data_IF_171152190509
#
_entry.id   IF_171152190509
#
_cell.length_a   1.000
_cell.length_b   1.000
_cell.length_c   1.000
_cell.angle_alpha   90.00
_cell.angle_beta   90.00
_cell.angle_gamma   90.00
#
_symmetry.space_group_name_H-M   'P 1'
#
loop_
_entity.id
_entity.type
_entity.pdbx_description
1 polymer ?
#
# COMPACT_ATOMS: atom_id res chain seq x y z
N UNK A 1 -7.38 -31.43 -26.66
CA UNK A 1 -7.49 -29.72 -27.21
C UNK A 1 -7.54 -29.03 -25.76
N UNK A 2 -6.69 -28.04 -25.20
CA UNK A 2 -6.75 -27.32 -24.16
C UNK A 2 -8.01 -26.44 -24.64
N UNK A 3 -9.10 -26.07 -24.48
CA UNK A 3 -9.56 -24.83 -24.75
C UNK A 3 -9.12 -23.40 -24.25
N UNK A 4 -8.32 -22.92 -25.57
CA UNK A 4 -7.54 -21.55 -24.83
C UNK A 4 -8.57 -20.31 -24.52
N UNK A 5 -9.09 -20.10 -23.63
CA UNK A 5 -10.07 -19.33 -23.19
C UNK A 5 -8.94 -17.97 -23.56
N UNK A 6 -9.91 -17.00 -24.23
CA UNK A 6 -9.19 -15.91 -24.37
C UNK A 6 -8.66 -14.94 -23.71
N UNK A 7 -8.14 -14.15 -24.04
CA UNK A 7 -6.66 -13.59 -23.05
C UNK A 7 -7.65 -12.44 -22.60
N UNK A 8 -8.33 -12.02 -21.47
CA UNK A 8 -8.66 -10.22 -20.93
C UNK A 8 -8.52 -9.72 -20.05
N UNK A 9 -7.39 -8.55 -21.33
CA UNK A 9 -6.46 -7.50 -20.34
C UNK A 9 -7.55 -7.20 -19.22
N UNK A 10 -8.49 -7.21 -18.41
CA UNK A 10 -8.86 -6.86 -17.25
C UNK A 10 -8.91 -7.68 -16.27
N UNK A 11 -8.76 -9.11 -16.52
CA UNK A 11 -8.25 -9.74 -16.04
C UNK A 11 -6.44 -10.34 -15.34
N UNK A 12 -5.73 -9.16 -16.58
CA UNK A 12 -4.16 -8.90 -16.21
C UNK A 12 -3.52 -8.44 -15.29
N UNK A 13 -4.06 -8.67 -13.91
CA UNK A 13 -3.83 -8.16 -12.60
C UNK A 13 -2.53 -9.05 -11.44
N UNK A 14 -1.72 -8.53 -10.88
CA UNK A 14 -0.41 -8.60 -9.85
C UNK A 14 -1.48 -9.39 -8.67
N UNK A 15 -2.61 -9.28 -7.95
CA UNK A 15 -2.88 -9.82 -6.95
C UNK A 15 -4.94 -8.93 -6.85
N UNK A 16 -5.39 -9.92 -6.69
CA UNK A 16 -6.67 -9.22 -5.88
C UNK A 16 -6.94 -8.26 -4.87
N UNK A 17 -8.23 -7.33 -5.56
CA UNK A 17 -8.40 -5.87 -5.21
C UNK A 17 -8.85 -6.34 -3.67
N UNK A 18 -8.06 -5.52 -2.72
CA UNK A 18 -8.47 -5.67 -1.32
C UNK A 18 -9.28 -4.43 -0.96
N UNK A 19 -10.20 -4.68 -0.03
CA UNK A 19 -11.24 -3.20 0.31
C UNK A 19 -11.00 -3.07 2.07
N UNK A 20 -11.66 -2.25 2.37
CA UNK A 20 -11.06 -1.52 3.67
C UNK A 20 -11.09 -2.54 4.94
N UNK A 21 -11.92 -3.38 4.20
CA UNK A 21 -12.39 -4.65 5.48
C UNK A 21 -11.81 -5.65 5.56
N UNK A 22 -10.75 -5.89 4.80
CA UNK A 22 -9.42 -7.16 4.21
C UNK A 22 -8.28 -6.94 5.00
N UNK A 23 -8.16 -5.47 5.58
CA UNK A 23 -7.29 -5.74 5.98
C UNK A 23 -6.80 -5.68 7.52
N UNK A 24 -6.14 -6.18 8.13
CA UNK A 24 -5.89 -6.74 9.81
C UNK A 24 -4.82 -5.83 10.45
N UNK A 25 -5.28 -5.39 11.76
CA UNK A 25 -4.30 -4.81 12.81
C UNK A 25 -2.79 -5.70 12.80
N UNK A 26 -1.86 -4.88 12.47
CA UNK A 26 -0.31 -5.66 12.92
C UNK A 26 0.17 -6.57 11.84
N UNK A 27 -0.68 -6.39 10.37
CA UNK A 27 -0.33 -7.36 8.79
C UNK A 27 1.14 -6.15 8.05
N UNK A 28 1.95 -6.74 7.97
CA UNK A 28 2.94 -5.82 7.43
C UNK A 28 3.24 -5.91 5.81
N UNK A 29 3.60 -4.91 5.38
CA UNK A 29 3.94 -5.23 3.70
C UNK A 29 5.75 -4.58 3.36
N UNK A 30 6.40 -5.62 3.47
CA UNK A 30 7.85 -5.62 3.08
C UNK A 30 7.91 -4.67 1.93
N UNK A 31 8.83 -3.57 1.66
CA UNK A 31 9.06 -3.00 0.45
C UNK A 31 10.39 -3.27 -0.46
N UNK A 32 10.80 -2.83 -1.69
CA UNK A 32 11.60 -3.52 -2.00
C UNK A 32 12.81 -3.00 -1.44
N UNK A 33 14.22 -3.62 -0.61
CA UNK A 33 15.41 -2.67 -0.61
C UNK A 33 15.90 -1.78 -1.55
N UNK A 34 16.60 -0.75 -1.44
CA UNK A 34 17.02 -0.15 -2.39
C UNK A 34 18.03 0.74 -2.06
N UNK A 35 19.08 0.80 -2.45
CA UNK A 35 20.78 1.40 -1.98
C UNK A 35 20.54 2.80 -2.89
N UNK A 36 20.57 3.72 -2.11
CA UNK A 36 20.84 4.78 -2.07
C UNK A 36 21.99 5.50 -3.21
N UNK A 37 22.12 5.24 -4.23
CA UNK A 37 23.15 5.78 -5.69
C UNK A 37 23.33 7.22 -5.71
N UNK A 38 24.44 7.50 -6.19
CA UNK A 38 24.21 9.05 -7.09
C UNK A 38 23.15 9.56 -8.16
N UNK A 39 23.13 8.44 -8.39
CA UNK A 39 22.03 8.81 -10.02
C UNK A 39 20.41 8.80 -9.28
N UNK A 40 19.94 8.38 -8.34
CA UNK A 40 18.79 8.47 -7.18
C UNK A 40 18.98 10.12 -6.39
N UNK A 41 20.23 10.69 -6.19
CA UNK A 41 20.50 11.62 -5.33
C UNK A 41 20.22 13.19 -6.67
N UNK A 42 21.06 12.56 -7.81
CA UNK A 42 20.56 13.42 -9.14
C UNK A 42 19.24 13.56 -9.51
N UNK A 43 18.49 12.49 -9.48
CA UNK A 43 17.10 12.46 -9.76
C UNK A 43 16.45 13.61 -9.00
N UNK A 44 16.47 13.00 -7.58
CA UNK A 44 15.13 13.76 -6.73
C UNK A 44 15.49 15.26 -6.89
N UNK A 45 17.02 15.81 -6.69
CA UNK A 45 17.62 16.95 -6.54
C UNK A 45 17.03 17.38 -7.64
N UNK A 46 16.79 16.99 -8.93
CA UNK A 46 16.41 17.57 -10.32
C UNK A 46 15.00 17.61 -9.71
N UNK A 47 13.80 16.82 -9.36
CA UNK A 47 12.85 16.51 -9.20
C UNK A 47 11.90 17.67 -8.36
N UNK A 48 12.70 17.74 -6.85
CA UNK A 48 12.48 18.44 -6.26
C UNK A 48 13.03 20.21 -6.25
N UNK A 49 14.08 20.43 -6.56
CA UNK A 49 14.42 21.30 -6.61
C UNK A 49 15.84 21.72 -5.61
N UNK A 50 15.47 21.03 -4.41
CA UNK A 50 16.35 21.54 -3.11
C UNK A 50 17.82 21.18 -4.10
N UNK A 51 18.38 22.38 -3.59
CA UNK A 51 19.86 22.26 -3.95
C UNK A 51 20.79 22.72 -3.02
N UNK A 52 20.51 22.20 -1.67
CA UNK A 52 21.32 22.50 -0.87
C UNK A 52 22.98 21.81 -0.89
N UNK A 53 23.97 22.25 -0.93
CA UNK A 53 25.04 21.08 -1.20
C UNK A 53 25.95 20.21 -0.23
N UNK A 54 25.12 20.03 0.87
CA UNK A 54 25.12 18.82 1.49
C UNK A 54 24.40 17.46 0.80
N UNK A 55 23.65 18.01 -0.20
CA UNK A 55 22.98 16.72 -1.26
C UNK A 55 23.98 16.35 -2.75
N UNK A 56 25.01 17.23 -2.95
CA UNK A 56 25.17 17.72 -3.94
C UNK A 56 26.98 17.30 -4.20
N UNK A 57 27.60 18.11 -3.12
CA UNK A 57 28.80 18.51 -3.22
C UNK A 57 29.60 17.63 -1.88
N UNK A 58 30.47 16.57 -2.17
CA UNK A 58 30.81 15.61 -1.03
C UNK A 58 31.64 16.73 -0.62
N UNK A 59 33.04 17.17 -0.95
CA UNK A 59 33.82 18.11 -0.37
C UNK A 59 33.22 18.86 0.85
N UNK A 60 32.20 19.70 0.94
CA UNK A 60 31.49 20.60 1.47
C UNK A 60 30.94 19.34 2.54
N UNK A 61 30.03 18.08 2.40
CA UNK A 61 29.87 17.15 3.33
C UNK A 61 31.09 16.94 4.18
N UNK A 62 32.68 16.87 3.36
CA UNK A 62 33.37 16.15 4.26
C UNK A 62 34.39 17.46 4.70
N UNK A 63 34.43 18.52 4.85
CA UNK A 63 34.58 19.57 5.82
C UNK A 63 33.68 19.71 6.39
N UNK A 64 32.41 19.15 7.00
CA UNK A 64 31.68 19.27 8.04
C UNK A 64 31.58 17.35 8.71
N UNK A 65 32.58 17.49 8.14
CA UNK A 65 32.87 15.63 9.12
C UNK A 65 31.58 14.65 8.53
N UNK A 66 31.09 14.90 7.28
CA UNK A 66 30.41 13.81 6.76
C UNK A 66 31.05 12.74 5.78
N UNK A 67 30.59 11.41 6.06
CA UNK A 67 31.26 10.74 5.28
C UNK A 67 31.32 10.70 3.68
N UNK A 68 30.15 11.22 2.89
CA UNK A 68 29.51 11.22 1.55
C UNK A 68 28.39 12.73 1.87
N UNK A 69 27.54 12.86 0.68
CA UNK A 69 26.91 13.51 0.84
C UNK A 69 24.99 12.62 1.12
N UNK A 70 24.24 13.60 2.06
CA UNK A 70 23.84 13.27 2.88
C UNK A 70 22.22 13.43 1.82
N UNK A 71 21.56 12.17 1.79
CA UNK A 71 19.99 12.23 1.38
C UNK A 71 19.49 13.03 1.82
N UNK A 72 18.37 13.85 0.81
CA UNK A 72 17.40 14.91 0.91
C UNK A 72 16.06 13.77 1.98
N UNK A 73 15.64 14.75 2.89
CA UNK A 73 14.80 13.65 3.98
C UNK A 73 13.93 13.21 3.39
N UNK A 74 12.58 13.84 2.72
CA UNK A 74 11.80 13.39 1.52
C UNK A 74 12.24 12.19 0.94
N UNK A 75 13.87 12.08 -0.05
CA UNK A 75 14.09 11.25 -0.49
C UNK A 75 14.38 9.79 0.33
N UNK A 76 14.02 10.05 1.50
CA UNK A 76 14.20 8.60 2.62
C UNK A 76 12.55 8.73 2.78
N UNK A 77 11.80 9.44 2.76
CA UNK A 77 10.25 9.11 2.76
C UNK A 77 9.90 8.48 1.78
N UNK A 78 10.44 8.98 0.46
CA UNK A 78 10.10 8.37 -1.02
C UNK A 78 10.44 6.70 -0.76
N UNK A 79 11.40 6.36 0.27
CA UNK A 79 11.49 4.87 -0.14
C UNK A 79 10.10 4.13 0.94
N UNK A 80 8.91 5.14 1.12
CA UNK A 80 8.07 4.08 1.88
C UNK A 80 6.66 4.37 1.10
N UNK A 81 7.16 4.84 -0.10
CA UNK A 81 5.63 4.36 -0.92
C UNK A 81 5.39 3.50 -1.68
N UNK A 82 4.07 3.44 -1.06
CA UNK A 82 2.70 1.93 -0.51
C UNK A 82 3.22 1.49 -2.57
N UNK A 83 3.13 2.44 -3.40
CA UNK A 83 3.52 2.03 -4.76
C UNK A 83 4.37 1.23 -4.81
N UNK A 84 5.56 1.31 -4.14
CA UNK A 84 6.57 0.53 -4.19
C UNK A 84 6.91 -0.88 -4.11
N UNK A 85 5.75 -1.72 -3.85
CA UNK A 85 5.74 -2.90 -3.08
C UNK A 85 4.36 -3.28 -3.67
N UNK A 86 3.66 -4.66 -3.56
CA UNK A 86 2.36 -5.11 -3.39
C UNK A 86 0.87 -4.10 -3.23
N UNK A 87 1.35 -3.66 -1.93
CA UNK A 87 0.45 -3.19 -1.04
C UNK A 87 -0.78 -1.75 -2.23
N UNK A 88 0.16 -1.51 -3.42
CA UNK A 88 -0.29 -0.11 -4.78
C UNK A 88 -1.22 -1.24 -4.95
N UNK A 89 -0.98 -2.69 -5.37
CA UNK A 89 -1.61 -3.13 -6.32
C UNK A 89 -2.68 -3.97 -5.67
N UNK A 90 -2.72 -4.43 -4.54
CA UNK A 90 -3.97 -4.76 -3.81
C UNK A 90 -4.95 -3.83 -3.55
N UNK A 91 -4.77 -2.61 -3.48
CA UNK A 91 -5.87 -1.31 -3.54
C UNK A 91 -6.42 -0.53 -4.72
N UNK A 92 -5.73 -1.15 -5.73
CA UNK A 92 -5.55 -0.54 -6.95
C UNK A 92 -7.00 -0.06 -7.13
N UNK A 93 -8.58 -0.47 -7.20
CA UNK A 93 -9.45 -0.65 -7.18
C UNK A 93 -10.46 0.17 -5.67
N UNK A 94 -9.62 -0.21 -4.71
CA UNK A 94 -10.55 0.21 -3.55
C UNK A 94 -9.60 1.94 -3.32
N UNK A 95 -8.69 1.88 -3.58
CA UNK A 95 -7.69 3.36 -2.89
C UNK A 95 -8.96 4.64 -3.72
N UNK A 96 -9.09 5.87 -2.64
CA UNK A 96 -9.75 6.50 -2.74
C UNK A 96 -8.63 8.08 -2.86
N UNK A 97 -7.79 7.69 -2.13
CA UNK A 97 -6.67 8.99 -1.82
C UNK A 97 -5.24 8.26 -0.44
N UNK A 98 -4.74 9.59 -0.77
CA UNK A 98 -3.07 9.40 0.03
C UNK A 98 -3.68 10.27 0.92
N UNK A 99 -4.11 10.55 2.50
CA UNK A 99 -4.77 11.64 3.12
C UNK A 99 -3.64 11.79 3.84
N UNK A 100 -2.46 11.51 3.91
CA UNK A 100 -1.66 11.83 5.63
C UNK A 100 -0.83 11.27 5.25
N UNK A 101 0.98 12.23 5.55
CA UNK A 101 1.83 11.33 5.48
C UNK A 101 2.64 12.65 6.89
N UNK A 102 3.34 11.56 8.15
CA UNK A 102 4.14 12.20 8.89
C UNK A 102 5.76 11.34 8.88
N UNK A 103 6.73 11.80 8.85
CA UNK A 103 7.46 11.23 9.31
C UNK A 103 8.79 12.00 9.99
N UNK A 104 9.47 10.99 11.03
CA UNK A 104 10.65 11.68 12.22
C UNK A 104 12.01 10.41 11.06
N UNK A 105 12.71 11.58 11.20
CA UNK A 105 14.44 11.74 10.85
C UNK A 105 15.07 11.27 12.03
N UNK A 106 15.74 10.30 12.14
CA UNK A 106 16.31 9.71 13.55
C UNK A 106 17.77 8.91 13.05
N UNK A 107 18.30 9.15 12.26
CA UNK A 107 19.66 8.90 11.78
C UNK A 107 19.92 9.17 10.07
N UNK A 108 20.93 9.93 9.81
CA UNK A 108 21.36 10.32 8.38
C UNK A 108 21.83 9.54 7.66
N UNK A 109 21.22 9.47 6.26
CA UNK A 109 21.61 8.68 5.45
C UNK A 109 22.28 9.09 4.45
N UNK A 110 23.49 8.40 3.78
CA UNK A 110 24.39 8.86 3.02
C UNK A 110 24.30 7.87 1.19
N UNK A 111 24.84 8.41 0.64
CA UNK A 111 25.01 7.85 -0.78
C UNK A 111 25.85 6.74 -0.60
N UNK A 112 25.59 5.22 -0.97
CA UNK A 112 25.98 4.11 -0.55
C UNK A 112 25.34 3.18 0.86
N UNK A 113 24.51 3.92 1.13
CA UNK A 113 23.29 3.08 2.65
C UNK A 113 22.29 2.44 1.65
N UNK A 114 21.92 1.22 1.92
CA UNK A 114 20.99 0.57 1.56
C UNK A 114 19.74 0.65 2.45
N UNK A 115 18.57 0.85 1.98
CA UNK A 115 17.08 1.51 2.67
C UNK A 115 16.36 0.00 2.83
N UNK A 116 16.10 -0.70 3.81
CA UNK A 116 14.71 -1.65 3.65
C UNK A 116 13.48 -0.50 5.27
N UNK A 117 12.27 -0.99 3.91
CA UNK A 117 11.09 0.16 4.19
C UNK A 117 10.60 -1.12 4.67
N UNK A 118 9.30 -0.61 5.82
CA UNK A 118 8.23 -1.57 5.49
C UNK A 118 7.46 -0.54 6.67
N UNK A 119 6.30 -1.31 5.97
CA UNK A 119 4.56 -0.58 6.43
C UNK A 119 4.04 -1.50 7.19
N UNK A 120 2.95 -1.40 8.18
CA UNK A 120 2.60 -1.93 9.00
C UNK A 120 1.25 -1.27 9.52
N UNK A 121 -0.09 -2.28 9.29
CA UNK A 121 -1.25 -1.61 9.65
C UNK A 121 -1.44 -1.12 11.43
N UNK A 122 -1.48 -0.61 11.59
CA UNK A 122 -1.34 0.16 13.21
C UNK A 122 -3.06 0.71 13.64
N UNK A 123 -3.72 1.41 12.61
CA UNK A 123 -5.46 1.73 13.40
C UNK A 123 -6.15 1.50 11.42
N UNK A 124 -7.60 1.34 12.13
CA UNK A 124 -8.41 0.88 10.86
C UNK A 124 -10.05 1.75 11.48
N UNK A 125 -9.75 2.93 10.77
CA UNK A 125 -11.49 3.60 11.27
C UNK A 125 -12.39 3.55 10.20
N UNK A 126 -13.44 2.47 10.26
CA UNK A 126 -14.44 2.38 9.63
C UNK A 126 -15.27 4.10 9.60
N UNK A 127 -15.55 4.26 7.94
CA UNK A 127 -16.60 5.46 7.81
C UNK A 127 -18.00 4.69 7.00
N UNK A 128 -18.98 5.00 6.27
CA UNK A 128 -20.14 4.84 6.24
C UNK A 128 -19.61 3.90 4.68
N UNK A 129 -19.08 4.31 3.62
CA UNK A 129 -18.74 3.70 2.41
C UNK A 129 -17.24 3.68 2.43
N UNK A 130 -16.49 4.11 2.76
CA UNK A 130 -14.94 4.10 2.86
C UNK A 130 -14.53 3.72 4.35
N UNK A 131 -13.19 3.23 4.85
CA UNK A 131 -12.24 3.30 5.74
C UNK A 131 -11.13 4.41 5.86
N UNK A 132 -10.50 4.38 6.74
CA UNK A 132 -9.13 4.92 7.21
C UNK A 132 -8.60 4.08 7.50
N UNK A 133 -7.36 3.50 6.44
CA UNK A 133 -6.06 2.57 7.01
C UNK A 133 -5.00 3.45 7.03
N UNK A 134 -4.58 3.03 8.58
CA UNK A 134 -3.12 3.59 8.98
C UNK A 134 -2.14 3.16 9.19
N UNK A 135 -0.80 3.15 8.54
CA UNK A 135 0.44 2.09 8.26
C UNK A 135 1.19 3.10 8.93
N UNK A 136 1.77 2.50 10.05
CA UNK A 136 3.47 2.94 10.37
C UNK A 136 4.19 2.48 9.33
N UNK A 137 5.21 3.23 9.31
CA UNK A 137 6.55 3.34 8.17
C UNK A 137 7.12 3.49 8.73
N UNK A 138 8.53 2.37 8.66
CA UNK A 138 9.79 2.59 8.97
C UNK A 138 11.05 2.22 8.22
N UNK A 139 12.08 2.72 8.50
CA UNK A 139 13.04 2.09 7.53
C UNK A 139 14.28 2.29 8.28
N UNK A 140 15.34 1.37 7.72
CA UNK A 140 16.16 0.58 8.96
C UNK A 140 17.43 0.67 7.57
N UNK A 141 18.49 1.03 7.85
CA UNK A 141 20.18 0.91 7.06
C UNK A 141 20.20 -0.42 7.00
N UNK A 142 21.27 -0.79 6.13
CA UNK A 142 21.65 -2.37 6.15
C UNK A 142 22.61 -2.52 7.36
N UNK A 143 22.97 -1.43 8.49
CA UNK A 143 23.19 -2.29 9.61
C UNK A 143 22.36 -2.32 10.70
N UNK A 144 20.92 -2.45 10.43
CA UNK A 144 20.00 -2.60 11.06
C UNK A 144 19.07 -1.39 11.68
N UNK A 145 20.19 -0.20 11.98
CA UNK A 145 19.38 0.84 12.41
C UNK A 145 18.61 2.04 11.31
N UNK A 146 17.20 1.82 12.59
CA UNK A 146 16.28 2.58 12.44
C UNK A 146 16.49 4.13 12.16
N UNK A 147 16.24 4.44 10.78
CA UNK A 147 16.75 5.54 10.36
C UNK A 147 15.59 6.63 9.90
N UNK A 148 14.08 6.03 9.54
CA UNK A 148 13.28 7.18 9.57
C UNK A 148 11.76 5.95 10.35
N UNK A 149 10.62 7.01 10.59
CA UNK A 149 9.82 6.25 11.29
C UNK A 149 8.68 7.21 10.53
N UNK A 150 7.39 6.74 10.61
CA UNK A 150 6.18 7.79 10.32
C UNK A 150 4.73 6.89 10.18
N UNK A 151 4.08 7.67 9.94
CA UNK A 151 2.45 7.08 9.61
C UNK A 151 2.47 7.95 8.35
N UNK A 152 1.67 6.78 7.68
CA UNK A 152 1.01 7.33 6.27
C UNK A 152 -1.07 6.83 6.60
N UNK A 153 -1.79 7.84 6.10
CA UNK A 153 -3.13 7.46 5.94
C UNK A 153 -3.52 7.37 4.40
N UNK A 154 -4.42 5.82 4.24
CA UNK A 154 -5.00 5.73 3.35
C UNK A 154 -6.61 6.18 3.56
N UNK A 155 -7.07 6.34 1.90
CA UNK A 155 -8.54 6.31 2.65
C UNK A 155 -9.29 4.86 1.41
N UNK A 156 -9.89 4.18 2.11
CA UNK A 156 -10.10 3.37 0.80
C UNK A 156 -11.40 3.07 1.04
N UNK A 157 -11.92 2.90 -0.28
CA UNK A 157 -13.93 1.97 -0.06
C UNK A 157 -13.76 0.91 0.63
N UNK A 158 -15.16 0.61 0.83
CA UNK A 158 -15.85 -0.37 1.69
C UNK A 158 -15.88 -1.70 0.49
N UNK A 159 -15.98 -2.60 0.32
CA UNK A 159 -16.45 -3.57 0.01
C UNK A 159 -18.25 -2.87 -0.61
N UNK A 160 -18.12 -2.99 -1.80
CA UNK A 160 -19.90 -2.70 -2.58
C UNK A 160 -20.89 -4.11 -1.41
N UNK A 161 -21.53 -3.67 -0.99
CA UNK A 161 -23.09 -4.35 -0.87
C UNK A 161 -23.18 -5.48 -2.22
N UNK A 162 -22.62 -6.66 -2.00
CA UNK A 162 -23.24 -7.28 -3.08
C UNK A 162 -24.91 -7.66 -3.26
N UNK A 163 -25.61 -7.13 -4.32
CA UNK A 163 -26.76 -7.32 -4.19
C UNK A 163 -26.77 -8.97 -4.13
N UNK A 164 -27.79 -8.74 -2.90
CA UNK A 164 -27.99 -10.01 -2.00
C UNK A 164 -28.44 -11.26 -3.45
N UNK A 165 -27.89 -11.82 -3.33
CA UNK A 165 -29.10 -12.75 -4.45
C UNK A 165 -30.37 -12.83 -3.83
N UNK A 166 -30.96 -12.16 -4.92
CA UNK A 166 -32.92 -12.27 -4.80
C UNK A 166 -33.02 -13.83 -5.56
N UNK A 167 -32.74 -14.56 -3.79
CA UNK A 167 -33.04 -15.72 -3.70
C UNK A 167 -34.83 -15.95 -4.58
N UNK A 168 -34.52 -17.07 -5.30
CA UNK A 168 -35.77 -17.91 -6.20
C UNK A 168 -36.37 -18.32 -4.54
N UNK A 169 -37.43 -17.36 -3.93
CA UNK A 169 -38.36 -17.82 -3.35
C UNK A 169 -39.08 -18.87 -4.83
N UNK A 170 -38.75 -19.63 -4.80
CA UNK A 170 -39.35 -21.14 -5.43
C UNK A 170 -40.20 -21.43 -4.71
N UNK A 171 -41.82 -21.30 -5.13
CA UNK A 171 -42.63 -21.35 -4.33
C UNK A 171 -43.26 -22.84 -4.37
N UNK A 172 -43.14 -23.50 -2.96
CA UNK A 172 -43.54 -24.91 -2.81
C UNK A 172 -44.95 -24.67 -2.07
N UNK A 173 -45.90 -24.42 -2.61
CA UNK A 173 -47.29 -24.49 -2.64
C UNK A 173 -48.15 -24.89 -3.86
N UNK A 174 -48.18 -26.20 -4.05
CA UNK A 174 -49.00 -27.20 -4.36
C UNK A 174 -49.18 -28.34 -4.40
N UNK A 175 -49.99 -28.69 -3.18
CA UNK A 175 -50.79 -30.03 -3.73
C UNK A 175 -51.26 -30.67 -2.19
N UNK A 176 -52.04 -30.14 -1.82
CA UNK A 176 -53.30 -31.19 -0.92
C UNK A 176 -54.52 -30.97 -1.87
N UNK A 177 -54.55 -32.15 -2.52
CA UNK A 177 -55.95 -32.41 -3.00
C UNK A 177 -56.77 -33.18 -2.45
N UNK A 178 -57.58 -32.90 -1.58
CA UNK A 178 -58.53 -33.71 -0.80
C UNK A 178 -59.00 -34.98 -2.05
N UNK A 179 -58.95 -35.82 -1.80
CA UNK A 179 -59.30 -36.59 -2.62
C UNK A 179 -61.35 -37.25 -1.44
N UNK A 180 -62.00 -36.88 -1.80
CA UNK A 180 -63.78 -37.50 -1.66
C UNK A 180 -64.18 -37.71 -2.71
N UNK A 181 -63.99 -39.01 -2.37
CA UNK A 181 -64.67 -39.85 -3.31
C UNK A 181 -66.40 -40.29 -3.03
N UNK A 182 -67.10 -40.70 -3.74
CA UNK A 182 -68.40 -40.72 -4.22
C UNK A 182 -68.97 -41.94 -2.72
N UNK A 183 -70.05 -41.51 -2.26
CA UNK A 183 -70.71 -42.65 -1.89
C UNK A 183 -72.16 -42.86 -2.34
N UNK A 184 -72.46 -44.14 -2.59
CA UNK A 184 -73.84 -44.51 -3.10
C UNK A 184 -74.88 -43.67 -2.83
#
# INVERSE_FOLDING_TARGET
>A
MIEQTAFDPRQHRMCDTRYFEDFIIGEKFVLPSRTMTDALFAAFQLASGDNHPVHYNVEYCRERGMPNMLAHGFQVVAQTCGGSGLFAHMVEDSLRGFIEQSSRFLGMVFVGDTLYATLEVTELIPNRTTGVLTLKSTVHNQHGKLVMDGLQKYLLKKRPATEASVGTATADNALSVADTGPGA
#
